data_IF_329677314590
#
_entry.id   IF_329677314590
#
_cell.length_a   1.000
_cell.length_b   1.000
_cell.length_c   1.000
_cell.angle_alpha   90.00
_cell.angle_beta   90.00
_cell.angle_gamma   90.00
#
_symmetry.space_group_name_H-M   'P 1'
#
loop_
_entity.id
_entity.type
_entity.pdbx_description
1 polymer ?
#
# COMPACT_ATOMS: atom_id res chain seq x y z
N UNK A 1 -59.64 -8.06 27.49
CA UNK A 1 -58.94 -7.38 28.81
C UNK A 1 -58.10 -6.20 28.24
N UNK A 2 -59.03 -4.80 28.44
CA UNK A 2 -58.41 -3.57 27.99
C UNK A 2 -58.06 -3.08 27.27
N UNK A 3 -58.09 -2.23 26.49
CA UNK A 3 -57.66 -1.00 25.70
C UNK A 3 -56.68 -0.02 26.25
N UNK A 4 -55.37 0.51 25.94
CA UNK A 4 -55.19 1.53 25.98
C UNK A 4 -54.06 1.70 24.71
N UNK A 5 -55.07 2.33 23.48
CA UNK A 5 -54.30 3.35 22.43
C UNK A 5 -53.79 4.35 23.07
N UNK A 6 -52.72 4.32 23.19
CA UNK A 6 -51.79 5.97 23.37
C UNK A 6 -51.40 7.05 22.23
N UNK A 7 -52.54 7.32 21.15
CA UNK A 7 -52.18 8.41 20.29
C UNK A 7 -51.56 9.72 21.14
N UNK A 8 -50.29 10.31 20.23
CA UNK A 8 -49.94 11.69 20.10
C UNK A 8 -48.62 11.48 21.22
N UNK A 9 -47.34 11.76 20.55
CA UNK A 9 -46.22 12.65 20.53
C UNK A 9 -45.53 13.28 19.83
N UNK A 10 -46.52 14.40 19.29
CA UNK A 10 -46.24 15.25 18.31
C UNK A 10 -44.97 16.19 18.93
N UNK A 11 -43.71 16.33 18.89
CA UNK A 11 -42.65 17.12 19.70
C UNK A 11 -41.80 16.30 20.32
N UNK A 12 -41.56 15.14 20.46
CA UNK A 12 -39.98 14.62 20.77
C UNK A 12 -39.19 14.34 20.25
N UNK A 13 -37.96 14.73 20.90
CA UNK A 13 -36.88 14.58 20.19
C UNK A 13 -36.75 12.71 20.31
N UNK A 14 -35.98 12.41 18.62
CA UNK A 14 -35.31 11.02 18.75
C UNK A 14 -35.21 10.17 19.78
N UNK A 15 -33.89 11.12 20.67
CA UNK A 15 -32.89 10.41 21.57
C UNK A 15 -33.58 10.27 23.13
N UNK A 16 -35.50 10.88 23.06
CA UNK A 16 -36.66 10.78 24.00
C UNK A 16 -37.51 9.21 24.28
N UNK A 17 -37.45 9.13 22.89
CA UNK A 17 -38.46 8.01 22.19
C UNK A 17 -37.44 6.84 22.15
N UNK A 18 -36.31 6.30 21.88
CA UNK A 18 -35.31 5.82 22.38
C UNK A 18 -34.60 5.52 23.74
N UNK A 19 -34.70 7.09 24.69
CA UNK A 19 -34.69 6.54 26.27
C UNK A 19 -35.76 6.21 26.61
N UNK A 20 -37.11 6.21 26.55
CA UNK A 20 -38.20 5.14 26.80
C UNK A 20 -38.67 3.74 26.49
N UNK A 21 -38.01 3.55 25.15
CA UNK A 21 -37.62 1.57 24.95
C UNK A 21 -36.73 1.30 25.86
N UNK A 22 -36.99 1.05 26.93
CA UNK A 22 -36.36 -0.01 28.23
C UNK A 22 -36.90 -0.98 28.37
N UNK A 23 -37.83 -1.23 28.25
CA UNK A 23 -38.96 -2.41 27.80
C UNK A 23 -40.09 -2.87 27.36
N UNK A 24 -40.20 -2.50 25.94
CA UNK A 24 -41.47 -2.30 25.38
C UNK A 24 -41.50 -2.45 23.74
N UNK A 25 -42.02 -4.11 23.91
CA UNK A 25 -41.97 -5.11 22.16
C UNK A 25 -42.47 -4.30 21.18
N UNK A 26 -42.40 -3.12 20.81
CA UNK A 26 -42.46 -2.46 19.39
C UNK A 26 -42.65 -1.24 19.57
N UNK A 27 -42.44 -0.27 18.46
CA UNK A 27 -42.09 1.03 18.24
C UNK A 27 -42.90 1.65 17.43
N UNK A 28 -43.05 2.64 16.86
CA UNK A 28 -44.12 3.20 16.01
C UNK A 28 -43.49 4.82 15.73
N UNK A 29 -43.13 5.49 15.05
CA UNK A 29 -42.37 6.78 15.25
C UNK A 29 -43.30 7.07 13.59
N UNK A 30 -43.66 8.35 14.01
CA UNK A 30 -44.55 9.33 13.20
C UNK A 30 -44.33 10.43 13.36
N UNK A 31 -43.15 11.24 12.13
CA UNK A 31 -42.50 12.46 12.45
C UNK A 31 -41.61 12.81 11.20
N UNK A 32 -42.38 14.35 10.98
CA UNK A 32 -41.85 14.50 9.80
C UNK A 32 -40.19 15.07 9.89
N UNK A 33 -39.18 14.57 9.17
CA UNK A 33 -37.64 15.35 9.45
C UNK A 33 -36.75 15.24 10.71
N UNK A 34 -36.95 14.14 11.32
CA UNK A 34 -35.59 13.83 12.80
C UNK A 34 -34.75 12.60 11.83
N UNK A 35 -33.55 13.68 11.56
CA UNK A 35 -32.26 12.62 11.03
C UNK A 35 -31.34 12.30 12.34
N UNK A 36 -31.53 10.72 12.86
CA UNK A 36 -30.21 10.22 13.40
C UNK A 36 -28.74 10.61 12.85
N UNK A 37 -28.00 11.37 13.28
CA UNK A 37 -26.50 11.51 12.88
C UNK A 37 -25.88 10.49 13.64
N UNK A 38 -26.26 9.76 14.75
CA UNK A 38 -25.13 9.03 15.18
C UNK A 38 -25.70 7.19 14.83
N UNK A 39 -25.25 6.35 15.14
CA UNK A 39 -25.01 4.62 15.31
C UNK A 39 -26.99 4.52 16.54
N UNK A 40 -27.38 3.98 15.57
CA UNK A 40 -28.89 3.38 15.51
C UNK A 40 -28.79 2.10 16.06
N UNK A 41 -29.45 1.25 16.72
CA UNK A 41 -29.75 -0.06 17.59
C UNK A 41 -30.90 -0.36 17.82
N UNK A 42 -31.81 -1.32 16.98
CA UNK A 42 -32.56 -1.41 17.74
C UNK A 42 -33.12 -3.00 17.80
N UNK A 43 -34.04 -3.81 18.55
CA UNK A 43 -33.50 -5.22 19.36
C UNK A 43 -34.94 -6.03 18.45
N UNK A 44 -35.61 -5.15 18.43
CA UNK A 44 -36.99 -5.72 17.28
C UNK A 44 -37.42 -4.98 16.44
N UNK A 45 -39.01 -4.81 16.15
CA UNK A 45 -39.66 -4.09 15.14
C UNK A 45 -39.60 -2.53 14.82
N UNK A 46 -39.37 -2.30 13.83
CA UNK A 46 -39.23 -0.82 13.51
C UNK A 46 -40.29 -0.44 12.52
N UNK A 47 -41.09 0.28 13.04
CA UNK A 47 -42.05 1.02 11.69
C UNK A 47 -41.63 2.41 11.51
N UNK A 48 -41.64 2.84 10.54
CA UNK A 48 -41.31 4.36 9.47
C UNK A 48 -42.34 4.34 8.72
N UNK A 49 -43.18 5.41 8.77
CA UNK A 49 -43.99 6.28 7.98
C UNK A 49 -42.97 6.89 6.62
N UNK A 50 -42.10 7.95 7.66
CA UNK A 50 -41.24 8.73 6.25
C UNK A 50 -40.36 9.08 5.77
N UNK A 51 -39.71 9.77 5.04
CA UNK A 51 -37.90 9.39 4.56
C UNK A 51 -37.43 9.25 5.66
N UNK A 52 -36.70 8.01 5.85
CA UNK A 52 -34.95 8.22 6.55
C UNK A 52 -33.46 8.68 6.32
N UNK A 53 -32.98 9.00 7.07
CA UNK A 53 -31.80 9.27 6.40
C UNK A 53 -31.14 8.94 7.92
N UNK A 54 -29.91 8.22 6.88
CA UNK A 54 -28.58 7.53 8.16
C UNK A 54 -27.27 7.87 7.72
N UNK A 55 -26.46 8.71 8.72
CA UNK A 55 -25.57 9.10 8.28
C UNK A 55 -24.10 8.05 8.54
N UNK A 56 -24.28 7.52 9.94
CA UNK A 56 -23.21 6.44 10.39
C UNK A 56 -24.01 4.79 10.03
N UNK A 57 -24.29 4.52 11.08
CA UNK A 57 -25.01 2.84 11.14
C UNK A 57 -26.05 2.65 11.60
N UNK A 58 -27.11 2.00 11.07
CA UNK A 58 -28.27 1.58 11.55
C UNK A 58 -28.55 -0.23 11.90
N UNK A 59 -28.00 0.06 13.00
CA UNK A 59 -28.29 -2.17 13.33
C UNK A 59 -30.21 -2.72 13.77
N UNK A 60 -30.68 -3.37 12.69
CA UNK A 60 -31.69 -3.85 13.21
C UNK A 60 -31.87 -5.21 13.07
N UNK A 61 -32.38 -5.77 14.59
CA UNK A 61 -32.35 -7.37 14.64
C UNK A 61 -32.97 -8.13 14.09
N UNK A 62 -34.51 -7.60 14.26
CA UNK A 62 -35.97 -8.74 13.91
C UNK A 62 -36.80 -8.05 12.41
N UNK A 63 -37.40 -6.47 12.09
CA UNK A 63 -38.17 -6.69 10.78
C UNK A 63 -38.04 -4.76 11.45
N UNK A 64 -37.87 -4.43 10.12
CA UNK A 64 -37.63 -3.04 9.36
C UNK A 64 -39.29 -2.80 8.26
N UNK A 65 -39.32 -1.99 8.51
CA UNK A 65 -40.80 -1.76 7.75
C UNK A 65 -40.69 -0.05 7.25
N UNK A 66 -40.79 0.37 6.08
CA UNK A 66 -40.48 1.68 5.75
C UNK A 66 -41.44 2.40 4.70
N UNK A 67 -42.49 2.86 4.60
CA UNK A 67 -43.25 3.29 3.68
C UNK A 67 -42.46 4.29 2.61
N UNK A 68 -42.03 5.13 2.78
CA UNK A 68 -41.22 6.13 1.96
C UNK A 68 -39.77 5.57 1.80
N UNK A 69 -39.25 6.50 1.53
CA UNK A 69 -37.71 6.93 1.12
C UNK A 69 -36.39 6.24 2.21
N UNK A 70 -35.45 5.51 2.06
CA UNK A 70 -34.20 5.50 2.78
C UNK A 70 -32.53 5.89 1.23
N UNK A 71 -32.15 6.96 3.14
CA UNK A 71 -30.98 7.21 2.42
C UNK A 71 -29.79 6.93 3.61
N UNK A 72 -28.41 6.12 3.23
CA UNK A 72 -27.74 5.97 4.00
C UNK A 72 -26.32 6.17 2.92
N UNK A 73 -25.76 6.96 4.03
CA UNK A 73 -24.06 7.41 3.72
C UNK A 73 -22.74 6.77 4.11
N UNK A 74 -22.87 5.72 4.91
CA UNK A 74 -22.07 5.16 5.23
C UNK A 74 -22.61 3.24 5.32
N UNK A 75 -21.83 2.71 6.27
CA UNK A 75 -22.09 1.18 6.18
C UNK A 75 -23.32 0.79 7.04
N UNK A 76 -23.66 -0.06 6.38
CA UNK A 76 -25.06 -0.86 7.07
C UNK A 76 -24.54 -2.21 7.27
N UNK A 77 -24.58 -2.81 8.75
CA UNK A 77 -24.95 -3.61 9.12
C UNK A 77 -26.05 -4.52 9.42
N UNK A 78 -26.77 -4.47 8.35
CA UNK A 78 -28.19 -5.16 8.52
C UNK A 78 -27.84 -6.52 8.80
N UNK A 79 -27.75 -7.21 10.02
CA UNK A 79 -27.86 -7.95 10.93
C UNK A 79 -29.49 -8.12 11.36
N UNK A 80 -30.33 -8.01 10.34
CA UNK A 80 -32.01 -8.70 10.13
C UNK A 80 -31.97 -9.94 10.00
N UNK A 81 -33.00 -10.25 10.88
CA UNK A 81 -32.72 -11.68 11.39
C UNK A 81 -33.95 -11.99 10.39
N UNK A 82 -35.05 -11.46 10.23
CA UNK A 82 -36.27 -11.90 9.31
C UNK A 82 -36.97 -10.95 8.42
N UNK A 83 -37.29 -9.81 8.47
CA UNK A 83 -37.83 -9.63 6.87
C UNK A 83 -37.29 -7.80 7.11
N UNK A 84 -37.14 -7.04 5.64
CA UNK A 84 -37.29 -5.77 5.43
C UNK A 84 -38.71 -5.60 4.23
N UNK A 85 -39.33 -4.58 4.45
CA UNK A 85 -39.95 -4.18 3.44
C UNK A 85 -40.06 -2.55 3.24
N UNK A 86 -40.14 -2.08 2.47
CA UNK A 86 -39.66 -0.81 1.51
C UNK A 86 -40.51 -0.34 0.72
N UNK A 87 -41.46 0.48 0.72
CA UNK A 87 -42.47 0.74 -0.70
C UNK A 87 -41.58 1.77 -1.26
N UNK A 88 -40.95 2.82 -1.01
CA UNK A 88 -40.68 3.70 -1.83
C UNK A 88 -39.54 3.11 -2.33
N UNK A 89 -38.34 3.86 -2.53
CA UNK A 89 -36.67 3.46 -2.76
C UNK A 89 -35.71 3.60 -1.64
N UNK A 90 -34.50 2.82 -1.75
CA UNK A 90 -33.34 2.82 -0.90
C UNK A 90 -32.61 2.94 -1.88
N UNK A 91 -31.69 3.95 -1.56
CA UNK A 91 -30.57 4.60 -1.63
C UNK A 91 -29.41 4.65 -0.71
N UNK A 92 -28.14 3.60 -1.19
CA UNK A 92 -27.15 3.49 -0.26
C UNK A 92 -25.77 3.21 -0.78
N UNK A 93 -24.83 4.17 -0.31
CA UNK A 93 -23.78 4.48 -0.94
C UNK A 93 -22.28 3.78 -0.33
N UNK A 94 -22.18 2.57 0.63
CA UNK A 94 -21.12 2.22 1.24
C UNK A 94 -22.09 0.59 0.94
N UNK A 95 -21.90 -0.26 2.18
CA UNK A 95 -22.13 -1.37 2.30
C UNK A 95 -23.58 -1.67 2.62
N UNK A 96 -23.98 -3.01 2.42
CA UNK A 96 -24.85 -3.75 2.62
C UNK A 96 -25.18 -5.33 2.70
N UNK A 97 -25.00 -5.72 4.24
CA UNK A 97 -25.09 -6.91 4.63
C UNK A 97 -26.47 -7.17 5.24
N UNK A 98 -26.61 -8.62 4.17
CA UNK A 98 -28.20 -8.78 5.08
C UNK A 98 -28.69 -10.25 4.55
N UNK A 99 -29.17 -10.80 5.93
CA UNK A 99 -29.38 -11.96 6.01
C UNK A 99 -31.05 -12.45 5.98
N UNK A 100 -31.63 -13.09 5.35
CA UNK A 100 -33.27 -13.68 5.13
C UNK A 100 -33.62 -12.61 4.05
N UNK A 101 -34.76 -12.42 3.90
CA UNK A 101 -36.35 -11.81 3.16
C UNK A 101 -36.50 -10.16 3.08
N UNK A 102 -36.16 -9.91 1.74
CA UNK A 102 -36.48 -8.41 1.51
C UNK A 102 -37.10 -8.22 0.59
N UNK A 103 -38.07 -7.33 0.59
CA UNK A 103 -39.07 -6.69 -0.20
C UNK A 103 -38.65 -5.42 -0.66
N UNK A 104 -38.68 -4.54 -1.53
CA UNK A 104 -38.35 -3.47 -2.39
C UNK A 104 -39.52 -3.06 -3.45
N UNK A 105 -40.02 -2.36 -3.44
CA UNK A 105 -41.07 -2.01 -4.20
C UNK A 105 -40.82 -1.12 -5.08
N UNK A 106 -40.14 -0.06 -4.87
CA UNK A 106 -39.71 0.86 -6.03
C UNK A 106 -38.64 0.30 -6.19
N UNK A 107 -37.23 0.86 -6.06
CA UNK A 107 -36.00 1.26 -6.34
C UNK A 107 -34.78 0.97 -5.44
N UNK A 108 -33.98 0.21 -6.05
CA UNK A 108 -32.53 0.12 -4.51
C UNK A 108 -31.66 0.40 -5.48
N UNK A 109 -31.21 1.26 -4.93
CA UNK A 109 -30.05 2.03 -5.56
C UNK A 109 -28.22 1.76 -4.50
N UNK A 110 -27.53 1.34 -5.80
CA UNK A 110 -26.26 0.93 -4.71
C UNK A 110 -25.05 1.36 -5.47
N UNK A 111 -24.01 1.81 -5.02
CA UNK A 111 -22.75 2.52 -4.92
C UNK A 111 -21.46 1.58 -4.84
N UNK A 112 -21.23 0.97 -3.91
CA UNK A 112 -20.57 0.37 -2.75
C UNK A 112 -20.89 -1.01 -3.42
N UNK A 113 -20.92 -1.79 -1.74
CA UNK A 113 -20.72 -3.48 -2.07
C UNK A 113 -22.08 -3.86 -1.44
N UNK A 114 -22.61 -5.00 -2.35
CA UNK A 114 -23.68 -5.53 -2.19
C UNK A 114 -23.86 -6.83 -1.72
N UNK A 115 -23.82 -7.73 -0.46
CA UNK A 115 -23.45 -9.06 -0.43
C UNK A 115 -25.10 -9.24 0.76
N UNK A 116 -25.37 -9.89 0.09
CA UNK A 116 -27.17 -10.48 0.57
C UNK A 116 -26.84 -11.94 0.79
N UNK A 117 -27.19 -12.64 1.49
CA UNK A 117 -26.88 -14.03 1.39
C UNK A 117 -28.50 -14.21 2.21
N UNK A 118 -29.66 -14.98 0.97
CA UNK A 118 -30.72 -15.42 0.82
C UNK A 118 -30.88 -16.55 1.58
N UNK A 119 -31.57 -16.70 2.42
CA UNK A 119 -32.17 -18.26 2.94
C UNK A 119 -33.59 -18.73 2.15
N UNK A 120 -34.34 -17.79 1.99
CA UNK A 120 -35.88 -17.80 1.93
C UNK A 120 -36.47 -17.21 0.61
N UNK A 121 -36.65 -15.95 0.10
CA UNK A 121 -37.36 -15.49 -1.09
C UNK A 121 -36.90 -13.95 -1.05
N UNK A 122 -36.70 -13.56 -2.30
CA UNK A 122 -36.65 -12.07 -2.51
C UNK A 122 -37.37 -11.77 -4.04
N UNK A 123 -38.06 -10.06 -3.75
CA UNK A 123 -38.95 -9.88 -4.41
C UNK A 123 -38.58 -8.05 -4.14
N UNK A 124 -38.10 -7.58 -5.84
CA UNK A 124 -37.90 -6.49 -5.99
C UNK A 124 -38.56 -6.36 -7.37
N UNK A 125 -40.22 -5.13 -7.42
CA UNK A 125 -40.53 -5.06 -8.28
C UNK A 125 -40.67 -4.34 -9.65
N UNK A 126 -40.05 -3.09 -9.23
CA UNK A 126 -39.64 -2.37 -10.26
C UNK A 126 -38.04 -2.43 -10.90
N UNK A 127 -36.97 -1.50 -10.06
CA UNK A 127 -35.64 -1.36 -10.82
C UNK A 127 -34.72 -1.58 -9.51
N UNK A 128 -33.42 -2.47 -9.98
CA UNK A 128 -32.62 -2.42 -9.21
C UNK A 128 -31.34 -1.34 -9.98
N UNK A 129 -30.66 -0.33 -9.79
CA UNK A 129 -29.68 0.56 -10.25
C UNK A 129 -28.69 0.08 -9.61
N UNK A 130 -27.82 -0.62 -9.54
CA UNK A 130 -26.48 -0.67 -9.23
C UNK A 130 -25.90 0.22 -9.92
N UNK A 131 -25.08 1.52 -9.51
CA UNK A 131 -23.86 2.38 -10.41
C UNK A 131 -22.94 1.04 -10.24
N UNK A 132 -22.84 -0.21 -10.92
CA UNK A 132 -21.47 -0.96 -10.76
C UNK A 132 -20.70 0.02 -11.06
N UNK A 133 -19.37 -0.18 -10.12
CA UNK A 133 -17.83 0.77 -10.95
C UNK A 133 -17.60 0.06 -12.24
N UNK A 134 -18.27 -0.90 -12.75
CA UNK A 134 -18.23 -0.82 -14.50
C UNK A 134 -18.87 0.14 -15.24
N UNK A 135 -20.21 1.06 -14.71
CA UNK A 135 -20.60 1.95 -15.21
C UNK A 135 -19.62 2.87 -15.48
N UNK A 136 -18.96 3.61 -14.55
CA UNK A 136 -18.07 4.35 -14.27
C UNK A 136 -16.52 4.03 -15.10
N UNK A 137 -15.70 2.96 -14.21
CA UNK A 137 -14.97 2.16 -15.15
C UNK A 137 -14.64 1.81 -16.15
N UNK A 138 -15.83 1.33 -16.99
CA UNK A 138 -16.04 0.17 -17.73
C UNK A 138 -15.91 -1.40 -17.27
N UNK A 139 -16.42 -2.40 -17.92
CA UNK A 139 -15.78 -3.42 -17.82
C UNK A 139 -15.03 -3.72 -17.43
N UNK A 140 -14.54 -4.79 -15.82
CA UNK A 140 -13.27 -5.31 -15.56
C UNK A 140 -13.65 -6.78 -16.15
N UNK A 141 -11.92 -7.10 -16.69
CA UNK A 141 -12.14 -8.34 -17.84
C UNK A 141 -10.40 -9.21 -17.48
N UNK A 142 -10.49 -10.18 -17.84
CA UNK A 142 -9.07 -10.72 -18.18
C UNK A 142 -8.13 -10.08 -18.90
N UNK A 143 -8.40 -8.63 -19.81
CA UNK A 143 -7.93 -7.57 -20.27
C UNK A 143 -7.36 -7.31 -19.65
N UNK A 144 -7.97 -6.53 -18.57
CA UNK A 144 -7.74 -5.28 -17.98
C UNK A 144 -7.51 -5.84 -16.70
N UNK A 145 -7.47 -7.32 -16.07
CA UNK A 145 -6.81 -7.64 -15.01
C UNK A 145 -5.38 -7.15 -14.12
N UNK A 146 -5.49 -6.32 -13.13
CA UNK A 146 -4.35 -6.01 -12.88
C UNK A 146 -4.11 -4.42 -12.80
N UNK A 147 -5.24 -3.64 -13.55
CA UNK A 147 -5.29 -2.42 -13.74
C UNK A 147 -5.91 -1.65 -13.15
N UNK A 148 -4.92 -0.65 -12.61
CA UNK A 148 -5.08 0.50 -11.64
C UNK A 148 -6.60 1.73 -12.32
N UNK A 149 -7.79 2.29 -11.68
CA UNK A 149 -8.08 3.45 -12.31
C UNK A 149 -8.38 4.40 -11.21
N UNK A 150 -8.15 5.38 -11.28
CA UNK A 150 -8.01 6.92 -10.48
C UNK A 150 -9.45 7.54 -11.05
N UNK A 151 -10.31 7.87 -10.12
CA UNK A 151 -12.11 8.57 -10.51
C UNK A 151 -12.07 9.34 -9.15
N UNK A 152 -12.58 10.18 -9.57
CA UNK A 152 -13.40 11.33 -8.68
C UNK A 152 -14.81 10.94 -8.61
N UNK A 153 -15.20 10.36 -7.43
CA UNK A 153 -16.52 10.72 -6.97
C UNK A 153 -17.22 10.79 -6.26
N UNK A 154 -17.91 12.03 -5.97
CA UNK A 154 -18.35 12.93 -5.32
C UNK A 154 -17.00 14.09 -4.53
N UNK A 155 -16.44 14.13 -5.29
CA UNK A 155 -15.37 15.04 -4.80
C UNK A 155 -14.12 14.57 -3.78
N UNK A 156 -14.02 13.15 -3.89
CA UNK A 156 -13.29 12.17 -3.42
C UNK A 156 -12.57 11.59 -4.62
N UNK A 157 -11.26 11.73 -4.43
CA UNK A 157 -10.21 10.87 -5.49
C UNK A 157 -10.10 9.29 -4.65
N UNK A 158 -10.95 8.51 -5.61
CA UNK A 158 -10.84 7.36 -5.71
C UNK A 158 -9.95 6.30 -6.37
N UNK A 159 -9.55 5.09 -5.90
CA UNK A 159 -8.47 4.17 -6.72
C UNK A 159 -9.21 2.80 -7.05
N UNK A 160 -9.83 2.17 -8.32
CA UNK A 160 -9.93 1.01 -8.24
C UNK A 160 -8.82 0.47 -8.68
N UNK A 161 -9.18 -1.54 -8.54
CA UNK A 161 -8.30 -2.28 -9.24
C UNK A 161 -9.11 -3.32 -9.54
N UNK A 162 -8.72 -3.66 -10.88
CA UNK A 162 -9.77 -4.58 -11.59
C UNK A 162 -9.09 -6.17 -10.77
N UNK A 163 -9.49 -6.75 -10.09
CA UNK A 163 -9.40 -7.81 -9.74
C UNK A 163 -8.69 -8.84 -10.43
N UNK A 164 -7.48 -10.16 -10.42
CA UNK A 164 -7.64 -10.84 -11.16
C UNK A 164 -8.07 -12.17 -11.10
N UNK A 165 -8.45 -12.21 -10.05
CA UNK A 165 -9.30 -13.69 -10.04
C UNK A 165 -11.46 -13.57 -9.94
N UNK A 166 -11.60 -12.22 -9.83
CA UNK A 166 -12.96 -12.07 -9.59
C UNK A 166 -13.26 -11.46 -10.76
N UNK A 167 -12.16 -10.99 -11.58
CA UNK A 167 -12.84 -9.94 -12.89
C UNK A 167 -13.58 -9.12 -12.45
N UNK A 168 -13.52 -8.25 -10.58
CA UNK A 168 -14.36 -6.86 -10.55
C UNK A 168 -14.15 -5.97 -10.38
N UNK A 169 -14.14 -4.58 -10.17
CA UNK A 169 -13.63 -3.83 -10.10
C UNK A 169 -13.90 -3.57 -8.38
N UNK A 170 -12.24 -3.93 -7.40
CA UNK A 170 -12.53 -3.09 -5.86
C UNK A 170 -11.94 -2.17 -5.87
N UNK A 171 -12.40 -1.47 -4.50
CA UNK A 171 -10.88 -0.25 -3.82
C UNK A 171 -9.74 -0.97 -3.82
N UNK A 172 -8.57 0.09 -4.74
CA UNK A 172 -7.53 -0.78 -4.47
C UNK A 172 -7.13 -0.74 -2.91
N UNK A 173 -5.72 -1.19 -2.69
CA UNK A 173 -5.22 -0.93 -1.95
C UNK A 173 -4.02 0.13 -1.81
N UNK A 174 -3.73 0.80 -0.63
CA UNK A 174 -2.39 1.62 -0.89
C UNK A 174 -1.47 0.88 -1.45
N UNK A 175 -0.88 -0.62 -1.02
CA UNK A 175 0.25 -0.54 -1.88
C UNK A 175 -0.28 -0.61 -3.11
N UNK A 176 -0.77 -1.13 -3.63
CA UNK A 176 -1.09 -1.10 -5.26
C UNK A 176 -1.49 0.18 -5.81
N UNK A 177 -1.74 1.28 -4.92
CA UNK A 177 -1.90 2.65 -5.56
C UNK A 177 -0.55 3.26 -5.87
N UNK A 178 0.21 3.01 -4.67
CA UNK A 178 1.77 3.50 -4.77
C UNK A 178 2.75 2.44 -5.47
N UNK A 179 2.84 1.22 -5.87
CA UNK A 179 3.18 0.58 -6.90
C UNK A 179 2.84 1.30 -8.17
N UNK A 180 1.22 1.25 -8.67
CA UNK A 180 1.46 2.07 -9.98
C UNK A 180 1.85 3.52 -10.12
N UNK A 181 2.03 4.45 -8.84
CA UNK A 181 2.47 5.84 -9.27
C UNK A 181 4.33 5.67 -9.01
N UNK A 182 4.76 4.48 -8.89
CA UNK A 182 6.11 3.92 -8.46
C UNK A 182 6.48 3.78 -10.41
N UNK A 183 5.50 3.11 -10.99
CA UNK A 183 5.87 2.56 -11.65
C UNK A 183 5.57 3.62 -12.96
N UNK A 184 4.93 4.69 -13.33
CA UNK A 184 4.94 5.39 -13.84
C UNK A 184 5.51 6.75 -13.61
N UNK A 185 6.09 6.59 -12.29
CA UNK A 185 7.53 7.33 -11.72
C UNK A 185 8.55 7.23 -12.35
N UNK A 186 9.14 5.32 -12.23
CA UNK A 186 10.41 4.56 -12.90
C UNK A 186 10.21 5.22 -14.70
N UNK A 187 9.00 4.93 -15.27
CA UNK A 187 9.20 5.03 -17.05
C UNK A 187 9.05 6.75 -16.98
N UNK A 188 9.36 7.51 -16.37
CA UNK A 188 9.35 8.94 -16.73
C UNK A 188 11.00 9.33 -16.21
N UNK A 189 11.55 8.76 -15.41
CA UNK A 189 12.80 9.12 -14.69
C UNK A 189 13.95 8.58 -15.81
N UNK A 190 13.72 7.75 -16.82
CA UNK A 190 14.07 7.40 -17.78
C UNK A 190 15.82 6.74 -17.29
N UNK A 191 15.95 5.80 -16.93
CA UNK A 191 17.08 5.56 -15.81
C UNK A 191 18.11 4.54 -16.67
N UNK A 192 19.58 5.88 -17.32
CA UNK A 192 20.04 4.82 -18.20
C UNK A 192 21.28 4.42 -17.68
N UNK A 193 21.72 4.92 -16.49
CA UNK A 193 23.31 5.07 -16.15
C UNK A 193 23.37 4.96 -14.49
N UNK A 194 24.31 4.97 -13.82
CA UNK A 194 24.38 5.17 -12.75
C UNK A 194 25.06 6.94 -12.51
N UNK A 195 24.74 7.76 -12.41
CA UNK A 195 24.86 8.95 -11.30
C UNK A 195 25.48 9.42 -10.37
N UNK A 196 26.78 10.15 -10.15
CA UNK A 196 27.67 10.66 -9.49
C UNK A 196 26.41 10.55 -7.90
N UNK A 197 25.86 10.19 -6.68
CA UNK A 197 24.77 10.85 -6.08
C UNK A 197 25.60 11.94 -5.87
N UNK A 198 26.57 12.80 -5.09
CA UNK A 198 26.68 14.37 -5.39
C UNK A 198 25.59 15.13 -6.14
N UNK A 199 25.90 14.70 -7.35
CA UNK A 199 25.05 15.48 -8.36
C UNK A 199 23.70 14.86 -8.41
N UNK A 200 22.96 14.07 -7.54
CA UNK A 200 21.56 14.02 -7.33
C UNK A 200 21.71 14.70 -6.62
N UNK A 201 22.14 15.08 -4.65
CA UNK A 201 21.91 15.83 -3.62
C UNK A 201 21.90 17.38 -4.09
N UNK A 202 22.91 17.48 -4.87
CA UNK A 202 22.83 19.10 -5.07
C UNK A 202 21.98 20.27 -5.67
N UNK A 203 21.20 19.21 -6.14
CA UNK A 203 20.17 19.60 -7.02
C UNK A 203 18.41 19.70 -6.32
N UNK A 204 18.85 19.39 -5.03
CA UNK A 204 17.08 19.06 -4.56
C UNK A 204 16.97 20.32 -3.68
N UNK A 205 15.67 21.01 -4.06
CA UNK A 205 15.21 21.91 -3.41
C UNK A 205 14.28 21.82 -2.28
N UNK A 206 15.05 23.34 -1.10
CA UNK A 206 14.37 23.32 0.10
C UNK A 206 13.48 22.55 0.55
N UNK A 207 12.05 22.24 -0.32
CA UNK A 207 10.89 21.60 -0.20
C UNK A 207 10.75 20.36 -0.64
N UNK A 208 12.21 19.46 -1.26
CA UNK A 208 12.18 18.19 -2.23
C UNK A 208 12.31 17.35 -0.49
N UNK A 209 12.48 16.06 -0.63
CA UNK A 209 13.04 14.98 -0.02
C UNK A 209 13.73 14.05 -0.91
N UNK A 210 14.85 13.77 -0.35
CA UNK A 210 15.04 12.20 -0.83
C UNK A 210 15.61 11.36 -0.08
N UNK A 211 15.15 10.42 -0.65
CA UNK A 211 15.69 8.28 -0.18
C UNK A 211 16.50 7.79 -0.86
N UNK A 212 17.47 7.43 -0.01
CA UNK A 212 18.83 6.81 -1.00
C UNK A 212 18.93 5.45 0.16
N UNK A 213 19.38 4.92 -0.78
CA UNK A 213 19.33 3.12 -0.56
C UNK A 213 20.62 2.64 -1.16
N UNK A 214 21.59 2.37 -0.62
CA UNK A 214 23.06 2.10 -0.84
C UNK A 214 23.08 0.82 -0.30
N UNK A 215 24.34 0.00 -1.05
CA UNK A 215 24.87 -1.10 -0.50
C UNK A 215 26.64 -0.62 0.15
N UNK A 216 26.55 -1.23 1.52
CA UNK A 216 27.50 -0.89 2.49
C UNK A 216 29.01 -0.90 1.32
N UNK A 217 30.03 -0.40 2.07
CA UNK A 217 31.36 -0.66 1.64
C UNK A 217 32.06 -1.58 1.61
N UNK A 218 33.25 -1.48 1.27
CA UNK A 218 34.17 -3.22 1.17
C UNK A 218 34.28 -3.19 2.50
N UNK A 219 33.68 -4.74 2.38
CA UNK A 219 34.49 -5.71 3.80
C UNK A 219 35.29 -7.16 3.54
N UNK A 220 35.73 -7.89 4.61
CA UNK A 220 36.37 -8.72 3.79
C UNK A 220 35.25 -9.99 3.92
N UNK A 221 35.96 -11.22 3.50
CA UNK A 221 34.84 -12.45 2.88
C UNK A 221 34.11 -12.88 3.72
N UNK A 222 34.28 -12.25 5.20
CA UNK A 222 33.29 -12.42 6.15
C UNK A 222 31.73 -12.16 5.89
N UNK A 223 30.89 -13.19 6.18
CA UNK A 223 29.05 -12.97 5.86
C UNK A 223 28.28 -12.56 6.90
N UNK A 224 29.16 -12.94 8.19
CA UNK A 224 28.62 -13.25 9.46
C UNK A 224 28.11 -11.01 9.80
N UNK A 225 26.97 -11.68 10.54
CA UNK A 225 26.47 -10.28 11.25
C UNK A 225 27.22 -9.43 11.58
N UNK A 226 28.23 -10.01 12.13
CA UNK A 226 29.47 -9.21 12.95
C UNK A 226 30.11 -8.64 12.09
N UNK A 227 30.98 -9.17 10.80
CA UNK A 227 31.68 -8.55 9.34
C UNK A 227 31.76 -7.12 9.79
N UNK A 228 33.21 -6.77 9.84
CA UNK A 228 33.27 -5.24 9.51
C UNK A 228 33.60 -4.75 8.16
N UNK A 229 33.75 -3.69 8.29
CA UNK A 229 34.58 -2.64 6.63
C UNK A 229 36.14 -3.14 6.83
N UNK A 230 36.66 -3.41 6.15
CA UNK A 230 37.71 -2.77 5.37
C UNK A 230 38.81 -1.27 5.63
N UNK A 231 39.89 -1.26 6.11
CA UNK A 231 40.15 -0.09 5.85
C UNK A 231 39.89 0.50 4.82
N UNK A 232 39.96 -0.14 3.23
CA UNK A 232 39.83 0.73 2.15
C UNK A 232 37.93 0.79 2.79
N UNK A 233 37.06 0.06 2.78
CA UNK A 233 35.91 0.25 3.14
C UNK A 233 35.42 1.39 3.67
N UNK A 234 36.24 1.39 4.99
CA UNK A 234 36.43 2.96 5.88
C UNK A 234 36.56 3.86 4.91
N UNK A 235 37.96 3.96 4.41
CA UNK A 235 38.22 5.53 3.42
C UNK A 235 37.22 6.01 2.46
N UNK A 236 36.26 5.08 1.28
CA UNK A 236 35.87 4.96 0.48
C UNK A 236 34.15 5.74 0.90
N UNK A 237 34.16 5.33 2.54
CA UNK A 237 32.96 6.26 3.13
C UNK A 237 32.94 6.86 3.67
N UNK A 238 34.12 7.31 4.18
CA UNK A 238 34.25 9.20 4.29
C UNK A 238 34.62 10.03 3.17
N UNK A 239 35.45 9.36 2.05
CA UNK A 239 35.25 10.36 0.83
C UNK A 239 34.27 10.28 0.14
N UNK A 240 33.15 9.46 0.46
CA UNK A 240 31.70 9.77 -0.07
C UNK A 240 31.04 10.36 1.21
N UNK A 241 31.36 10.90 2.18
CA UNK A 241 30.78 11.91 3.38
C UNK A 241 31.40 13.03 2.53
N UNK A 242 32.88 13.49 2.44
CA UNK A 242 33.38 14.58 2.01
C UNK A 242 32.57 15.58 0.78
N UNK A 243 32.87 14.02 -0.33
CA UNK A 243 31.81 14.85 -1.14
C UNK A 243 30.01 15.05 -1.30
N UNK A 244 29.65 15.03 -0.21
CA UNK A 244 28.53 15.30 0.56
C UNK A 244 27.87 16.40 1.01
N UNK A 245 29.42 16.60 1.67
CA UNK A 245 29.06 17.50 2.99
C UNK A 245 28.19 18.95 2.22
N UNK A 246 27.81 19.55 1.30
CA UNK A 246 27.22 20.73 1.15
C UNK A 246 25.81 20.28 0.84
N UNK A 247 25.21 18.88 1.23
CA UNK A 247 24.42 18.42 0.42
C UNK A 247 23.17 18.69 1.87
N UNK A 248 22.00 19.16 1.96
CA UNK A 248 20.89 19.03 3.01
C UNK A 248 20.96 17.98 4.23
N UNK A 249 20.26 17.98 5.50
CA UNK A 249 20.68 17.39 6.39
C UNK A 249 20.23 15.66 6.32
N UNK A 250 21.01 15.29 6.98
CA UNK A 250 20.71 13.81 6.75
C UNK A 250 20.26 13.20 7.61
N UNK A 251 19.55 11.80 7.59
CA UNK A 251 19.03 10.67 8.62
C UNK A 251 19.82 9.57 8.01
N UNK A 252 20.42 9.14 9.13
CA UNK A 252 21.32 7.30 8.90
C UNK A 252 20.47 6.15 9.12
N UNK A 253 20.21 5.48 8.74
CA UNK A 253 20.01 3.83 8.77
C UNK A 253 20.67 3.13 7.95
N UNK A 254 20.58 1.82 8.55
CA UNK A 254 21.56 0.92 8.27
C UNK A 254 20.30 -0.84 8.52
N UNK A 255 20.82 -1.85 7.74
CA UNK A 255 20.22 -3.56 8.49
C UNK A 255 21.22 -3.63 9.53
N UNK A 256 21.18 -4.84 10.31
CA UNK A 256 21.38 -5.29 11.71
C UNK A 256 23.07 -5.38 11.24
N UNK A 257 23.31 -5.54 10.07
CA UNK A 257 25.13 -6.07 10.08
C UNK A 257 25.50 -4.90 10.45
N UNK A 258 27.25 -5.34 10.88
CA UNK A 258 27.96 -4.46 11.72
C UNK A 258 28.60 -3.40 11.16
N UNK A 259 28.95 -3.65 9.29
CA UNK A 259 29.67 -3.30 8.15
C UNK A 259 27.86 -2.21 7.23
N UNK A 260 27.31 -2.30 7.40
CA UNK A 260 26.20 -1.66 7.07
C UNK A 260 25.93 0.33 8.10
N UNK A 261 26.64 -0.03 9.56
CA UNK A 261 26.69 0.35 10.52
C UNK A 261 27.67 1.36 10.42
N UNK A 262 29.28 0.87 10.05
CA UNK A 262 30.20 1.11 10.07
C UNK A 262 29.97 2.42 8.45
N UNK A 263 29.24 1.41 7.62
CA UNK A 263 29.15 2.40 6.24
C UNK A 263 28.48 4.20 6.54
N UNK A 264 27.52 4.06 6.66
CA UNK A 264 26.69 4.96 7.21
C UNK A 264 27.49 5.92 8.39
N UNK A 265 28.25 5.80 9.42
CA UNK A 265 29.17 5.97 10.57
C UNK A 265 29.91 6.88 9.53
N UNK A 266 30.76 6.23 9.00
CA UNK A 266 31.66 6.60 8.15
C UNK A 266 31.36 7.95 7.06
N UNK A 267 30.12 7.39 6.53
CA UNK A 267 29.73 8.47 6.15
C UNK A 267 29.52 9.77 6.60
N UNK A 268 29.02 9.95 7.70
CA UNK A 268 28.62 10.42 8.50
C UNK A 268 29.50 11.84 9.04
N UNK A 269 30.76 10.59 9.34
CA UNK A 269 32.23 11.37 9.60
C UNK A 269 32.31 11.87 8.65
N UNK A 270 32.73 11.77 7.48
CA UNK A 270 33.38 12.47 6.10
C UNK A 270 32.65 13.85 6.10
N UNK A 271 31.27 13.78 6.25
CA UNK A 271 30.69 14.96 6.30
C UNK A 271 30.87 15.95 7.25
N UNK A 272 31.07 15.91 8.83
CA UNK A 272 31.57 16.55 9.70
C UNK A 272 30.21 15.95 10.60
N UNK A 273 29.25 15.28 10.45
CA UNK A 273 28.13 14.86 11.26
C UNK A 273 28.12 14.36 12.43
N UNK A 274 29.18 14.69 12.83
CA UNK A 274 29.98 13.99 14.07
C UNK A 274 29.06 13.38 15.52
N UNK A 275 27.43 14.20 15.58
CA UNK A 275 26.97 14.09 16.50
C UNK A 275 25.44 13.35 16.42
N UNK A 276 25.52 12.70 15.67
CA UNK A 276 24.20 11.30 14.29
C UNK A 276 24.62 10.56 14.86
N UNK A 277 23.78 9.73 15.31
CA UNK A 277 23.57 8.16 15.89
C UNK A 277 22.43 8.02 14.81
N UNK A 278 23.01 6.74 13.68
CA UNK A 278 22.07 6.10 13.10
C UNK A 278 20.87 5.10 13.17
N UNK A 279 19.92 4.68 12.77
CA UNK A 279 18.74 3.57 13.24
C UNK A 279 19.36 2.51 12.90
N UNK A 280 18.71 1.55 13.41
CA UNK A 280 19.15 -0.15 13.15
C UNK A 280 17.60 -0.26 12.73
N UNK A 281 17.71 -1.14 10.81
CA UNK A 281 16.30 -1.44 10.47
C UNK A 281 16.32 -2.83 10.04
N UNK A 282 15.33 -3.89 10.99
CA UNK A 282 15.57 -5.52 10.45
C UNK A 282 15.38 -5.28 8.78
N UNK A 283 14.27 -5.00 8.37
CA UNK A 283 13.77 -4.94 6.86
C UNK A 283 15.08 -4.29 5.97
N UNK A 284 16.40 -3.68 6.06
CA UNK A 284 17.36 -3.50 5.32
C UNK A 284 18.25 -4.59 5.54
N UNK A 285 17.76 -5.97 5.93
CA UNK A 285 18.34 -7.10 5.90
C UNK A 285 17.74 -7.99 4.30
N UNK A 286 19.36 -8.62 4.25
CA UNK A 286 19.39 -9.27 2.69
C UNK A 286 17.73 -10.56 2.43
N UNK A 287 16.94 -10.11 2.83
CA UNK A 287 15.73 -10.94 2.55
C UNK A 287 14.11 -10.32 2.12
N UNK A 288 14.54 -8.91 1.64
CA UNK A 288 12.74 -8.09 1.59
C UNK A 288 12.38 -8.58 0.21
N UNK A 289 13.14 -9.08 -0.35
CA UNK A 289 12.30 -9.68 -1.51
C UNK A 289 12.06 -11.03 -1.77
N UNK A 290 12.87 -11.65 -1.09
CA UNK A 290 12.78 -13.45 -0.78
C UNK A 290 11.20 -13.65 0.39
N UNK A 291 10.62 -14.71 -0.48
CA UNK A 291 9.02 -15.03 0.31
C UNK A 291 9.55 -16.01 1.62
N UNK A 292 10.53 -16.89 1.00
CA UNK A 292 10.51 -18.14 2.15
C UNK A 292 12.53 -18.14 2.01
N UNK A 293 13.20 -17.22 2.96
CA UNK A 293 14.86 -18.00 3.40
C UNK A 293 15.09 -18.66 3.25
N UNK A 294 14.24 -20.06 3.97
CA UNK A 294 14.39 -21.10 4.03
C UNK A 294 14.28 -22.29 2.83
N UNK A 295 14.54 -23.45 3.15
CA UNK A 295 15.05 -24.58 2.36
C UNK A 295 14.23 -24.39 0.84
N UNK A 296 13.68 -24.30 0.18
CA UNK A 296 13.62 -23.74 -1.31
C UNK A 296 14.24 -22.95 -2.07
N UNK A 297 14.74 -21.82 -1.42
CA UNK A 297 15.89 -20.83 -1.92
C UNK A 297 17.07 -21.44 -1.73
N UNK A 298 17.45 -22.03 -0.51
CA UNK A 298 18.24 -23.01 -0.22
C UNK A 298 18.60 -23.72 -1.31
N UNK A 299 17.68 -24.94 -1.75
CA UNK A 299 17.28 -25.84 -2.42
C UNK A 299 17.67 -25.72 -4.48
N UNK A 300 17.31 -24.01 -4.53
CA UNK A 300 17.51 -23.57 -5.91
C UNK A 300 19.25 -23.14 -6.02
N UNK A 301 19.85 -22.65 -4.93
CA UNK A 301 20.70 -22.39 -4.26
C UNK A 301 21.80 -23.92 -4.81
N UNK A 302 21.21 -25.00 -4.23
CA UNK A 302 22.14 -26.32 -4.18
C UNK A 302 21.84 -26.94 -5.58
N UNK A 303 20.94 -26.83 -6.27
CA UNK A 303 20.31 -27.16 -7.93
C UNK A 303 21.10 -26.34 -9.03
N UNK A 304 21.52 -25.15 -8.61
CA UNK A 304 22.02 -24.48 -9.54
C UNK A 304 23.47 -23.81 -9.41
N UNK A 305 23.61 -24.20 -8.16
CA UNK A 305 25.51 -23.95 -7.92
C UNK A 305 25.80 -22.62 -7.35
N UNK A 306 25.03 -21.12 -7.41
CA UNK A 306 25.20 -20.22 -7.25
C UNK A 306 23.77 -19.20 -7.14
N UNK A 307 23.41 -18.88 -6.17
CA UNK A 307 22.40 -18.17 -5.96
C UNK A 307 22.41 -16.35 -6.16
N UNK A 308 23.72 -15.88 -6.47
CA UNK A 308 23.93 -14.88 -7.08
C UNK A 308 23.40 -14.40 -8.63
N UNK A 309 23.28 -15.85 -8.99
CA UNK A 309 23.42 -16.60 -10.19
C UNK A 309 21.92 -16.32 -10.31
N UNK A 310 21.32 -16.83 -9.37
CA UNK A 310 19.19 -17.27 -9.04
C UNK A 310 18.63 -15.90 -9.20
N UNK A 311 19.55 -15.34 -8.52
CA UNK A 311 18.91 -13.31 -8.24
C UNK A 311 19.05 -12.28 -9.12
N UNK A 312 20.23 -12.54 -9.38
CA UNK A 312 20.81 -11.89 -10.74
C UNK A 312 19.79 -11.84 -12.20
N UNK A 313 19.66 -13.16 -12.65
CA UNK A 313 18.50 -13.56 -13.59
C UNK A 313 16.86 -13.20 -12.69
N UNK A 314 16.72 -13.42 -11.72
CA UNK A 314 15.18 -13.24 -11.42
C UNK A 314 15.35 -11.76 -11.64
N UNK A 315 16.21 -10.61 -11.65
CA UNK A 315 16.11 -9.26 -11.52
C UNK A 315 16.15 -9.07 -12.76
N UNK A 316 16.98 -9.64 -14.12
CA UNK A 316 16.84 -9.49 -14.86
C UNK A 316 15.92 -10.11 -16.17
N UNK A 317 15.28 -11.08 -15.73
CA UNK A 317 14.47 -11.15 -16.61
C UNK A 317 12.68 -11.55 -16.28
N UNK A 318 12.75 -11.98 -14.57
CA UNK A 318 12.10 -11.98 -13.67
C UNK A 318 11.64 -13.78 -13.25
N UNK A 319 10.28 -14.49 -13.43
CA UNK A 319 10.45 -15.61 -13.02
C UNK A 319 10.37 -15.92 -11.35
N UNK A 320 10.88 -17.13 -10.86
CA UNK A 320 10.89 -17.61 -9.93
C UNK A 320 9.39 -16.98 -8.60
N UNK A 321 8.44 -16.87 -9.05
CA UNK A 321 7.28 -16.44 -8.56
C UNK A 321 6.60 -16.83 -7.01
N UNK A 322 7.26 -18.65 -6.92
CA UNK A 322 7.35 -19.01 -5.53
C UNK A 322 8.53 -18.99 -4.79
N UNK A 323 9.75 -18.19 -5.38
CA UNK A 323 10.27 -17.78 -4.16
C UNK A 323 10.61 -16.45 -4.16
N UNK A 324 10.35 -15.74 -5.17
CA UNK A 324 10.30 -14.05 -4.71
C UNK A 324 9.25 -13.52 -4.59
N UNK A 325 8.86 -12.47 -4.25
CA UNK A 325 7.63 -11.16 -4.23
C UNK A 325 8.21 -10.17 -5.77
N UNK A 326 7.16 -9.79 -6.52
CA UNK A 326 7.13 -9.41 -7.46
C UNK A 326 8.16 -7.73 -6.77
N UNK A 327 8.77 -6.95 -7.74
CA UNK A 327 10.19 -5.76 -7.04
C UNK A 327 8.48 -4.59 -7.08
N UNK A 328 8.12 -4.33 -7.57
CA UNK A 328 7.82 -3.34 -7.94
C UNK A 328 5.92 -3.05 -6.63
N UNK A 329 5.82 -4.06 -6.47
CA UNK A 329 4.60 -3.85 -5.39
C UNK A 329 5.75 -3.86 -3.73
N UNK A 330 6.48 -4.68 -3.92
CA UNK A 330 7.00 -5.22 -2.73
C UNK A 330 8.22 -3.92 -2.40
N UNK A 331 8.81 -3.57 -3.64
CA UNK A 331 9.37 -1.87 -3.24
C UNK A 331 8.40 -0.97 -2.92
N UNK A 332 7.10 -0.84 -2.94
CA UNK A 332 6.77 0.28 -2.77
C UNK A 332 6.30 0.51 -1.29
N UNK A 333 6.13 -1.11 -0.44
CA UNK A 333 6.08 -1.60 0.51
C UNK A 333 6.80 -1.37 1.01
N UNK A 334 8.22 -1.53 0.87
CA UNK A 334 9.43 -1.14 1.48
C UNK A 334 9.58 0.30 1.73
N UNK A 335 9.31 1.23 1.04
CA UNK A 335 9.19 2.31 0.75
C UNK A 335 7.94 3.50 1.55
N UNK A 336 6.66 3.05 1.56
CA UNK A 336 5.63 3.54 2.55
C UNK A 336 5.47 3.17 3.73
N UNK A 337 6.03 1.87 4.20
CA UNK A 337 5.84 1.42 5.44
C UNK A 337 7.11 1.48 6.58
N UNK A 338 8.11 1.80 5.95
CA UNK A 338 9.06 1.65 6.55
C UNK A 338 9.86 2.69 6.17
N UNK A 339 10.83 3.48 4.76
CA UNK A 339 11.90 4.23 4.16
C UNK A 339 11.10 6.20 4.74
N UNK A 340 10.11 5.77 3.70
CA UNK A 340 9.39 7.58 3.95
C UNK A 340 9.18 7.09 5.48
N UNK A 341 8.22 6.92 6.65
CA UNK A 341 8.03 7.20 7.94
C UNK A 341 9.44 7.37 8.61
N UNK A 342 10.31 6.62 8.61
CA UNK A 342 11.58 6.92 9.24
C UNK A 342 12.26 8.26 8.93
N UNK A 343 12.15 8.67 7.46
CA UNK A 343 12.33 10.09 6.95
C UNK A 343 11.73 11.14 8.02
N UNK A 344 10.35 11.05 7.69
CA UNK A 344 9.67 11.91 8.10
C UNK A 344 9.56 12.02 9.69
N UNK A 345 9.72 11.13 10.53
CA UNK A 345 10.23 11.06 11.84
C UNK A 345 11.66 11.85 12.32
N UNK A 346 12.28 11.48 11.37
CA UNK A 346 13.45 11.95 11.43
C UNK A 346 13.64 13.85 11.66
N UNK A 347 13.09 14.02 10.43
CA UNK A 347 12.69 15.30 10.45
C UNK A 347 13.64 16.10 9.40
N UNK A 348 14.40 15.13 8.78
CA UNK A 348 15.52 15.53 7.83
C UNK A 348 15.26 15.31 5.94
N UNK A 349 16.04 16.00 5.41
CA UNK A 349 15.47 16.31 4.22
C UNK A 349 16.36 15.02 3.42
N UNK A 350 17.33 14.51 3.71
CA UNK A 350 17.61 13.41 3.11
C UNK A 350 17.85 12.02 4.22
N UNK A 351 16.95 10.69 3.36
CA UNK A 351 17.59 9.86 4.36
C UNK A 351 18.43 8.79 3.82
N UNK A 352 19.60 8.66 4.57
CA UNK A 352 20.47 7.65 3.87
C UNK A 352 20.65 6.27 4.30
N UNK A 353 20.07 5.37 3.78
CA UNK A 353 19.70 3.69 4.05
C UNK A 353 20.79 2.73 3.50
N UNK A 354 21.60 2.34 4.30
CA UNK A 354 22.39 1.30 4.02
C UNK A 354 21.92 -0.14 4.44
N UNK A 355 22.51 -0.98 2.79
CA UNK A 355 21.80 -2.08 2.91
C UNK A 355 22.76 -3.28 1.97
N UNK A 356 22.57 -4.07 1.13
CA UNK A 356 23.52 -5.29 0.71
C UNK A 356 22.68 -5.00 -1.00
N UNK A 357 23.68 -6.24 -1.09
CA UNK A 357 23.42 -5.82 -2.94
C UNK A 357 22.36 -6.67 -3.77
N UNK A 358 21.67 -8.08 -2.84
CA UNK A 358 20.80 -9.02 -3.23
C UNK A 358 19.21 -7.67 -2.49
N UNK A 359 19.73 -6.88 -1.84
CA UNK A 359 17.90 -5.58 -1.88
C UNK A 359 18.26 -4.87 -2.70
N UNK A 360 19.14 -4.30 -3.32
CA UNK A 360 19.61 -3.32 -4.37
C UNK A 360 19.85 -3.39 -5.51
N UNK A 361 19.87 -4.65 -6.14
CA UNK A 361 20.16 -5.21 -6.98
C UNK A 361 18.40 -5.53 -8.36
N UNK A 362 17.49 -5.90 -7.50
CA UNK A 362 16.19 -6.24 -8.02
C UNK A 362 16.17 -4.47 -7.98
N UNK A 363 15.99 -3.64 -6.90
CA UNK A 363 15.43 -2.49 -7.26
C UNK A 363 16.31 -1.17 -8.26
N UNK A 364 17.47 -1.72 -8.70
CA UNK A 364 18.39 -0.84 -9.97
C UNK A 364 18.05 -1.39 -10.95
N UNK A 365 17.60 -2.86 -11.19
CA UNK A 365 16.68 -3.26 -12.14
C UNK A 365 15.50 -3.09 -12.86
N UNK A 366 14.73 -2.82 -11.57
CA UNK A 366 13.43 -2.31 -11.83
C UNK A 366 13.43 -0.79 -12.09
N UNK A 367 14.22 0.41 -11.65
CA UNK A 367 13.84 1.48 -11.62
C UNK A 367 14.77 2.28 -12.89
N UNK A 368 15.65 1.38 -13.56
CA UNK A 368 16.30 1.24 -15.06
C UNK A 368 15.69 0.63 -16.15
N UNK A 369 14.41 0.06 -15.56
CA UNK A 369 13.16 -0.62 -16.79
C UNK A 369 14.34 -1.98 -17.20
N UNK A 370 15.08 -2.51 -16.24
CA UNK A 370 15.97 -3.67 -17.18
C UNK A 370 17.41 -3.42 -18.08
N UNK A 371 17.43 -1.70 -17.88
CA UNK A 371 18.43 -1.12 -18.78
C UNK A 371 19.98 -1.79 -18.19
N UNK A 372 20.22 -1.17 -16.94
CA UNK A 372 21.29 -1.54 -15.76
C UNK A 372 20.98 -2.86 -15.12
N UNK A 373 21.81 -4.01 -15.68
CA UNK A 373 21.09 -5.38 -15.16
C UNK A 373 22.45 -5.17 -15.07
N UNK A 374 23.14 -6.63 -13.64
CA UNK A 374 23.87 -7.01 -12.97
C UNK A 374 24.40 -8.17 -13.51
N UNK A 375 24.79 -8.54 -14.60
CA UNK A 375 24.65 -9.99 -15.79
C UNK A 375 25.78 -11.19 -15.71
N UNK A 376 25.88 -11.32 -13.48
CA UNK A 376 26.92 -12.51 -13.45
C UNK A 376 26.38 -13.64 -13.69
N UNK A 377 24.71 -13.61 -13.60
CA UNK A 377 24.13 -15.49 -14.24
C UNK A 377 24.52 -15.39 -15.55
N UNK A 378 25.66 -14.46 -16.53
CA UNK A 378 25.57 -14.83 -18.01
C UNK A 378 27.19 -14.98 -17.88
N UNK A 379 27.77 -13.99 -16.39
CA UNK A 379 29.05 -14.19 -16.61
C UNK A 379 29.49 -15.25 -16.18
N UNK A 380 28.50 -16.43 -15.22
CA UNK A 380 29.10 -17.74 -14.66
C UNK A 380 28.97 -18.54 -15.92
N UNK A 381 28.47 -18.23 -17.23
CA UNK A 381 27.87 -18.96 -18.24
C UNK A 381 29.00 -18.90 -19.06
N UNK A 382 30.38 -18.22 -19.06
CA UNK A 382 31.25 -17.80 -20.14
C UNK A 382 30.13 -16.50 -21.03
N UNK A 383 29.04 -16.48 -20.94
CA UNK A 383 28.47 -15.50 -22.06
C UNK A 383 28.45 -13.78 -21.96
N UNK A 384 29.19 -13.37 -20.86
CA UNK A 384 29.09 -11.97 -20.52
C UNK A 384 30.61 -12.25 -19.85
N UNK A 385 31.60 -11.18 -20.29
CA UNK A 385 32.88 -10.68 -19.59
C UNK A 385 33.01 -9.10 -19.14
N UNK A 386 31.96 -8.32 -19.03
CA UNK A 386 31.99 -6.99 -18.47
C UNK A 386 31.60 -7.20 -17.19
N UNK A 387 30.97 -5.96 -16.37
CA UNK A 387 31.06 -5.73 -15.16
C UNK A 387 29.43 -6.44 -14.76
N UNK A 388 29.54 -7.69 -13.50
CA UNK A 388 28.32 -8.24 -13.39
C UNK A 388 27.82 -8.27 -12.08
N UNK A 389 28.30 -7.24 -10.98
CA UNK A 389 27.67 -7.28 -9.89
C UNK A 389 27.31 -5.48 -9.83
N UNK A 390 27.12 -5.17 -8.45
CA UNK A 390 26.73 -3.84 -7.94
C UNK A 390 27.93 -3.47 -7.48
N UNK A 391 28.18 -2.37 -7.28
CA UNK A 391 29.21 -2.25 -6.85
C UNK A 391 29.18 -1.73 -5.26
N UNK A 392 30.37 -1.27 -4.37
CA UNK A 392 30.13 -0.60 -3.01
C UNK A 392 29.57 0.46 -3.06
N UNK A 393 28.88 1.28 -2.23
CA UNK A 393 28.45 2.41 -2.37
C UNK A 393 27.15 2.72 -3.54
N UNK A 394 26.95 1.79 -4.34
CA UNK A 394 26.40 1.41 -5.60
C UNK A 394 24.41 1.64 -4.77
N UNK A 395 24.07 2.22 -5.36
CA UNK A 395 22.27 1.93 -5.24
C UNK A 395 21.23 2.46 -6.08
N UNK A 396 20.37 3.01 -5.40
CA UNK A 396 19.52 4.06 -5.82
C UNK A 396 18.65 5.47 -5.16
N UNK A 397 18.91 6.68 -5.83
CA UNK A 397 18.18 7.59 -4.81
C UNK A 397 16.73 7.85 -5.27
N UNK A 398 15.75 8.38 -4.81
CA UNK A 398 14.65 8.72 -4.95
C UNK A 398 14.26 10.31 -4.44
N UNK A 399 13.92 11.40 -5.86
CA UNK A 399 13.62 12.55 -5.28
C UNK A 399 12.46 12.60 -5.23
N UNK A 400 11.49 13.30 -3.86
CA UNK A 400 10.09 13.06 -3.87
C UNK A 400 10.11 14.81 -3.80
N UNK A 401 8.92 15.39 -4.74
CA UNK A 401 8.40 16.45 -4.95
C UNK A 401 7.23 16.73 -4.05
N UNK A 402 6.78 18.13 -3.89
CA UNK A 402 5.55 19.02 -2.92
C UNK A 402 4.05 18.01 -3.56
N UNK A 403 4.59 18.58 -5.06
CA UNK A 403 3.28 17.62 -5.58
C UNK A 403 2.92 16.02 -5.86
N UNK A 404 3.88 15.41 -5.24
CA UNK A 404 3.71 14.05 -5.31
C UNK A 404 4.62 13.65 -6.29
N UNK A 405 5.22 13.79 -7.05
CA UNK A 405 6.30 13.68 -8.74
C UNK A 405 7.31 12.99 -7.38
N UNK A 406 7.81 11.85 -8.05
CA UNK A 406 9.09 11.25 -8.03
C UNK A 406 9.95 11.18 -8.80
N UNK A 407 11.43 11.52 -9.05
CA UNK A 407 12.41 11.18 -9.64
C UNK A 407 13.00 9.88 -9.53
N UNK A 408 13.36 8.71 -10.03
CA UNK A 408 14.58 7.90 -9.55
C UNK A 408 15.89 8.02 -10.34
N UNK A 409 16.68 7.57 -9.48
CA UNK A 409 18.30 7.64 -10.21
C UNK A 409 18.41 6.31 -9.41
N UNK A 410 19.88 5.82 -10.42
CA UNK A 410 20.52 4.88 -10.10
C UNK A 410 22.06 5.82 -9.71
N UNK A 411 22.17 5.27 -8.46
CA UNK A 411 23.71 6.47 -8.11
C UNK A 411 24.63 5.46 -7.68
N UNK A 412 25.97 6.35 -7.70
CA UNK A 412 27.11 5.56 -7.23
C UNK A 412 27.88 6.11 -6.30
N UNK A 413 28.62 6.45 -5.21
CA UNK A 413 29.81 6.75 -4.71
C UNK A 413 30.50 6.72 -5.28
N UNK A 414 31.31 5.84 -5.83
CA UNK A 414 32.50 5.24 -6.21
C UNK A 414 32.40 5.68 -8.15
N UNK A 415 33.49 5.60 -8.59
CA UNK A 415 33.86 5.50 -10.34
C UNK A 415 32.95 4.88 -10.84
N UNK A 416 32.56 3.66 -10.29
CA UNK A 416 31.48 3.23 -11.18
C UNK A 416 30.22 2.71 -10.09
N UNK A 417 29.19 2.18 -10.54
CA UNK A 417 27.84 1.61 -9.91
C UNK A 417 27.93 0.34 -9.97
N UNK A 418 29.06 -0.11 -10.90
CA UNK A 418 28.97 -1.79 -11.54
C UNK A 418 30.73 -2.34 -10.83
N UNK A 419 31.12 -3.54 -10.65
CA UNK A 419 31.97 -4.36 -10.65
C UNK A 419 31.91 -5.82 -11.10
N UNK A 420 33.81 -5.77 -11.19
CA UNK A 420 33.69 -7.16 -11.98
C UNK A 420 33.67 -8.33 -10.41
N UNK A 421 33.00 -9.12 -10.36
CA UNK A 421 33.07 -10.08 -9.23
C UNK A 421 33.64 -11.26 -9.61
N UNK A 422 34.69 -12.01 -9.63
CA UNK A 422 35.30 -13.15 -9.77
C UNK A 422 33.78 -14.56 -9.74
N UNK A 423 34.42 -15.22 -10.84
CA UNK A 423 33.07 -16.38 -10.59
C UNK A 423 34.10 -17.72 -10.54
N UNK A 424 33.72 -18.28 -9.52
CA UNK A 424 34.55 -19.26 -9.44
C UNK A 424 34.32 -20.81 -9.20
#
# INVERSE_FOLDING_TARGET
>A
MNSKVLKVLAGLSLASILAACGDSDSSSASGENEQPRDSVVVRDSLNWIDTVRVIDSLRIKDSLRIRDSVHIVDSISYKIVERVEVVDSVNIIDSINYIDSTRVIDSLNIIDSLNIIFKDSTRIVDSIVTLSAEKILGKCSAENAGQLKFVEINNEDRSYYCDMGTHLWRIATNEEVMSALNDKYVRQSRVMDFVPLEDVLAKVAPDEQVIIVIRHAERDEDLSIASALTDLGVAQSQELGEKLIFSPEMYYAGSQYHRTHMTYNNIAKGRADYDTLGDTMAVLNEGWFTKSFDTYYMTLFRENDDGRGVMTRWAAEGGYTDVFYDVSPRFAALLENHLMPALKRSKKQVGMFVSHDVMIIPMVSYISERRITMKYYLAKQGEWDGDNWLNYLAGIAILFKPDGTRVFYAVKGLDSGTMKLPIE
#
